data_IF_745667129875
#
_entry.id   IF_745667129875
#
_cell.length_a   1.000
_cell.length_b   1.000
_cell.length_c   1.000
_cell.angle_alpha   90.00
_cell.angle_beta   90.00
_cell.angle_gamma   90.00
#
_symmetry.space_group_name_H-M   'P 1'
#
loop_
_entity.id
_entity.type
_entity.pdbx_description
1 polymer ?
#
# COMPACT_ATOMS: atom_id res chain seq x y z
N UNK A 1 5.92 -20.54 2.22
CA UNK A 1 7.01 -21.73 1.87
C UNK A 1 6.66 -23.01 1.74
N UNK A 2 7.30 -23.60 0.84
CA UNK A 2 6.76 -25.00 0.55
C UNK A 2 7.21 -26.05 1.32
N UNK A 3 6.37 -27.16 1.91
CA UNK A 3 7.82 -27.96 2.64
C UNK A 3 8.90 -27.84 2.52
N UNK A 4 9.56 -28.65 1.67
CA UNK A 4 10.83 -28.40 0.78
C UNK A 4 11.78 -27.26 1.08
N UNK A 5 11.11 -25.95 1.12
CA UNK A 5 11.48 -24.56 1.78
C UNK A 5 11.50 -24.88 3.34
N UNK A 6 10.52 -25.44 4.02
CA UNK A 6 10.50 -24.86 5.12
C UNK A 6 11.58 -25.96 6.16
N UNK A 7 11.68 -26.95 5.68
CA UNK A 7 12.85 -28.11 5.66
C UNK A 7 14.19 -27.56 5.37
N UNK A 8 14.43 -26.96 4.62
CA UNK A 8 15.30 -26.04 4.23
C UNK A 8 16.06 -25.36 5.41
N UNK A 9 15.26 -24.47 5.31
CA UNK A 9 15.12 -22.94 6.66
C UNK A 9 14.92 -23.89 7.86
N UNK A 10 14.75 -24.73 8.23
CA UNK A 10 14.59 -25.54 9.11
C UNK A 10 15.92 -25.90 9.85
N UNK A 11 16.63 -27.36 8.70
CA UNK A 11 17.51 -27.64 8.60
C UNK A 11 18.87 -26.54 8.46
N UNK A 12 18.90 -25.37 8.20
CA UNK A 12 19.50 -24.56 7.73
C UNK A 12 20.02 -23.52 9.21
N UNK A 13 18.96 -23.38 9.85
CA UNK A 13 18.40 -22.49 11.00
C UNK A 13 19.29 -23.77 12.30
N UNK A 14 18.91 -25.15 12.30
CA UNK A 14 18.99 -26.29 13.18
C UNK A 14 20.96 -26.19 13.38
N UNK A 15 21.51 -26.22 12.19
CA UNK A 15 23.08 -26.41 11.82
C UNK A 15 24.03 -25.39 11.34
N UNK A 16 23.72 -24.04 11.26
CA UNK A 16 24.62 -22.93 11.05
C UNK A 16 23.92 -22.07 12.00
N UNK A 17 22.69 -21.73 11.81
CA UNK A 17 22.64 -20.65 12.88
C UNK A 17 22.50 -20.32 14.40
N UNK A 18 22.79 -21.71 14.55
CA UNK A 18 23.32 -22.80 15.96
C UNK A 18 24.46 -22.27 16.50
N UNK A 19 25.35 -22.50 15.42
CA UNK A 19 26.57 -22.93 15.86
C UNK A 19 27.30 -21.71 15.58
N UNK A 20 27.30 -20.38 15.14
CA UNK A 20 27.80 -19.23 15.06
C UNK A 20 27.04 -18.47 16.19
N UNK A 21 27.85 -17.99 17.25
CA UNK A 21 27.43 -16.90 18.10
C UNK A 21 27.16 -15.66 17.73
N UNK A 22 26.10 -15.53 16.81
CA UNK A 22 25.52 -14.54 16.07
C UNK A 22 23.97 -14.52 16.57
N UNK A 23 23.20 -13.50 17.71
CA UNK A 23 22.06 -13.70 18.15
C UNK A 23 21.14 -12.66 16.93
N UNK A 24 21.79 -12.44 15.81
CA UNK A 24 20.88 -11.25 15.07
C UNK A 24 20.96 -11.62 13.85
N UNK A 25 20.03 -12.41 13.20
CA UNK A 25 19.78 -12.67 11.95
C UNK A 25 20.39 -11.09 10.83
N UNK A 26 21.58 -11.24 10.05
CA UNK A 26 21.55 -10.01 9.35
C UNK A 26 20.56 -10.15 8.27
N UNK A 27 19.87 -8.83 7.71
CA UNK A 27 18.85 -8.53 6.57
C UNK A 27 19.46 -9.23 5.43
N UNK A 28 20.98 -9.04 4.97
CA UNK A 28 22.14 -10.02 4.04
C UNK A 28 21.72 -11.39 3.81
N UNK A 29 22.06 -12.10 5.34
CA UNK A 29 21.73 -13.18 5.52
C UNK A 29 20.08 -13.92 4.82
N UNK A 30 19.19 -12.97 5.67
CA UNK A 30 17.77 -13.22 5.04
C UNK A 30 17.70 -13.08 3.57
N UNK A 31 18.32 -12.13 2.98
CA UNK A 31 17.94 -12.08 1.41
C UNK A 31 18.87 -13.46 0.78
N UNK A 32 20.31 -13.72 1.19
CA UNK A 32 20.67 -14.88 0.22
C UNK A 32 20.09 -15.89 0.79
N UNK A 33 19.24 -16.40 1.99
CA UNK A 33 18.61 -17.50 1.95
C UNK A 33 17.67 -17.83 1.27
N UNK A 34 16.41 -16.26 1.09
CA UNK A 34 15.58 -15.94 0.22
C UNK A 34 15.88 -16.20 -1.42
N UNK A 35 17.48 -16.09 -1.72
CA UNK A 35 17.76 -16.39 -2.99
C UNK A 35 17.92 -18.11 -2.83
N UNK A 36 18.98 -18.88 -2.08
CA UNK A 36 18.93 -20.05 -2.25
C UNK A 36 17.28 -21.14 -2.21
N UNK A 37 16.43 -20.59 -1.23
CA UNK A 37 15.48 -21.48 -1.16
C UNK A 37 14.15 -20.46 -2.22
N UNK A 38 14.68 -19.95 -3.04
CA UNK A 38 13.83 -19.55 -4.21
C UNK A 38 12.55 -19.15 -3.51
N UNK A 39 12.45 -18.29 -2.20
CA UNK A 39 11.60 -17.89 -1.90
C UNK A 39 11.31 -16.22 -1.59
N UNK A 40 10.48 -15.67 -1.32
CA UNK A 40 10.52 -14.10 -1.46
C UNK A 40 11.27 -13.65 0.54
N UNK A 41 12.04 -12.78 0.64
CA UNK A 41 12.78 -12.70 2.08
C UNK A 41 11.50 -12.88 3.29
N UNK A 42 10.44 -11.73 2.98
CA UNK A 42 9.27 -11.39 3.56
C UNK A 42 8.65 -12.57 4.15
N UNK A 43 8.51 -13.99 3.30
CA UNK A 43 7.91 -14.73 3.40
C UNK A 43 8.82 -16.00 4.51
N UNK A 44 10.37 -15.29 3.96
CA UNK A 44 10.98 -16.04 5.26
C UNK A 44 11.15 -15.82 6.55
N UNK A 45 11.62 -14.88 6.55
CA UNK A 45 10.98 -13.87 7.79
C UNK A 45 9.97 -13.53 8.54
N UNK A 46 8.74 -14.02 7.80
CA UNK A 46 7.52 -14.67 8.94
C UNK A 46 7.45 -15.76 9.35
N UNK A 47 8.05 -16.84 8.58
CA UNK A 47 8.08 -18.17 8.79
C UNK A 47 9.18 -18.30 9.87
N UNK A 48 10.94 -17.27 10.12
CA UNK A 48 11.57 -17.68 11.08
C UNK A 48 10.68 -16.99 12.29
N UNK A 49 10.39 -15.85 12.27
CA UNK A 49 9.66 -15.30 13.59
C UNK A 49 8.60 -15.88 14.03
N UNK A 50 7.88 -16.67 13.14
CA UNK A 50 6.82 -17.73 13.80
C UNK A 50 7.63 -18.71 14.18
N UNK A 51 8.45 -19.58 13.78
CA UNK A 51 9.08 -20.91 14.28
C UNK A 51 9.91 -20.51 15.16
N UNK A 52 10.59 -19.43 15.28
CA UNK A 52 11.99 -19.38 16.14
C UNK A 52 11.72 -17.89 16.59
N UNK A 53 10.41 -17.80 17.79
CA UNK A 53 10.53 -16.63 18.43
C UNK A 53 11.34 -16.03 19.34
N UNK A 54 12.70 -16.42 19.46
CA UNK A 54 13.71 -16.20 20.31
C UNK A 54 14.38 -15.34 19.89
N UNK A 55 14.74 -14.89 18.40
CA UNK A 55 15.49 -14.37 17.50
C UNK A 55 15.02 -12.63 17.56
N UNK A 56 13.40 -12.72 17.46
CA UNK A 56 12.84 -11.61 17.05
C UNK A 56 12.86 -10.28 17.91
N UNK A 57 13.33 -10.51 19.25
CA UNK A 57 13.22 -9.60 20.44
C UNK A 57 14.40 -8.54 20.69
N UNK A 58 15.32 -8.60 19.62
CA UNK A 58 16.43 -7.08 19.50
C UNK A 58 16.75 -6.73 18.40
N UNK A 59 15.71 -5.99 18.28
CA UNK A 59 16.51 -5.03 16.86
C UNK A 59 15.66 -3.57 17.22
N UNK A 60 16.38 -2.76 17.77
CA UNK A 60 16.62 -1.26 17.74
C UNK A 60 16.65 -0.69 16.11
N UNK A 61 15.48 -0.41 15.96
CA UNK A 61 15.19 0.49 15.05
C UNK A 61 15.76 1.33 15.61
N UNK A 62 17.13 1.73 14.78
CA UNK A 62 18.43 3.13 14.58
C UNK A 62 17.45 4.00 14.24
N UNK A 63 17.22 5.34 15.56
CA UNK A 63 17.00 6.51 15.10
C UNK A 63 17.89 6.83 14.31
N UNK A 64 17.14 7.91 13.52
CA UNK A 64 18.29 8.61 12.68
C UNK A 64 18.38 9.51 13.31
N UNK A 65 19.49 10.51 13.15
CA UNK A 65 19.60 11.56 14.04
C UNK A 65 18.97 13.03 13.03
N UNK A 66 18.49 13.53 13.54
CA UNK A 66 17.40 14.70 13.17
C UNK A 66 18.33 16.19 12.87
N UNK A 67 19.21 16.36 11.88
CA UNK A 67 19.41 17.50 11.13
C UNK A 67 18.80 18.74 11.51
N UNK A 68 18.85 19.80 12.76
CA UNK A 68 18.67 21.01 12.63
C UNK A 68 19.34 22.03 12.02
N UNK A 69 18.49 22.27 10.47
CA UNK A 69 19.68 23.70 10.15
C UNK A 69 18.00 24.47 10.14
N UNK A 70 18.04 25.90 10.99
CA UNK A 70 17.17 26.71 10.76
C UNK A 70 18.18 27.81 9.59
N UNK A 71 17.31 27.55 8.58
CA UNK A 71 17.99 28.87 7.99
C UNK A 71 16.50 29.60 7.63
N UNK A 72 16.15 30.86 8.23
CA UNK A 72 15.03 31.95 7.74
C UNK A 72 14.89 32.31 6.37
N UNK A 73 13.94 31.53 5.75
CA UNK A 73 13.79 32.30 4.02
C UNK A 73 12.39 33.16 3.72
N UNK A 74 11.97 34.13 4.00
CA UNK A 74 11.16 35.35 3.54
C UNK A 74 10.71 34.69 2.80
N UNK A 75 9.38 35.34 2.52
CA UNK A 75 7.82 34.36 1.71
C UNK A 75 7.93 35.21 0.23
N UNK A 76 7.98 34.29 -0.34
CA UNK A 76 8.00 34.64 -2.28
C UNK A 76 7.20 34.14 -2.59
N UNK A 77 5.93 34.16 -3.16
CA UNK A 77 4.91 33.40 -4.48
C UNK A 77 4.90 32.78 -5.11
N UNK A 78 5.34 31.37 -4.72
CA UNK A 78 5.38 30.39 -5.72
C UNK A 78 4.54 29.85 -6.33
N UNK A 79 4.16 30.39 -7.67
CA UNK A 79 3.42 29.70 -9.04
C UNK A 79 4.56 28.55 -9.23
N UNK A 80 4.58 27.30 -9.09
CA UNK A 80 5.23 26.09 -8.65
C UNK A 80 4.30 24.95 -9.07
N UNK A 81 3.63 24.86 -10.22
CA UNK A 81 2.52 23.75 -10.50
C UNK A 81 3.41 22.73 -10.91
N UNK A 82 4.03 21.96 -9.77
CA UNK A 82 4.41 20.26 -9.64
C UNK A 82 3.83 19.56 -10.58
N UNK A 83 4.09 18.94 -11.31
CA UNK A 83 3.41 17.75 -11.58
C UNK A 83 2.84 16.81 -10.89
N UNK A 84 1.47 16.49 -10.97
CA UNK A 84 0.92 15.57 -9.53
C UNK A 84 1.47 14.32 -9.64
N UNK A 85 1.90 14.02 -10.73
CA UNK A 85 3.06 12.47 -11.17
C UNK A 85 4.26 12.66 -9.77
N UNK A 86 4.88 13.83 -10.19
CA UNK A 86 6.13 14.05 -9.89
C UNK A 86 6.11 13.97 -8.01
N UNK A 87 5.46 14.21 -7.41
CA UNK A 87 4.87 14.29 -6.03
C UNK A 87 4.45 12.87 -5.80
N UNK A 88 3.62 11.88 -6.36
CA UNK A 88 3.46 11.05 -5.91
C UNK A 88 4.87 9.65 -5.59
N UNK A 89 5.49 9.74 -7.15
CA UNK A 89 6.75 9.07 -6.74
C UNK A 89 7.69 9.46 -5.71
N UNK A 90 8.29 10.75 -5.48
CA UNK A 90 8.90 11.36 -4.44
C UNK A 90 8.68 11.19 -3.15
N UNK A 91 7.20 11.38 -2.40
CA UNK A 91 6.73 10.52 -1.74
C UNK A 91 6.51 9.33 -1.19
N UNK A 92 6.19 7.96 -2.69
CA UNK A 92 7.25 6.64 -2.42
C UNK A 92 8.36 5.87 -2.71
N UNK A 93 8.98 6.93 -2.88
CA UNK A 93 10.44 6.94 -3.18
C UNK A 93 10.85 5.36 -2.34
N UNK A 94 10.82 5.10 -1.17
CA UNK A 94 11.28 3.89 -0.02
C UNK A 94 10.42 2.81 -0.96
N UNK A 95 9.49 2.69 -1.65
CA UNK A 95 9.17 1.53 -2.62
C UNK A 95 10.09 0.78 -3.07
N UNK A 96 10.27 -0.38 -3.54
CA UNK A 96 10.99 -1.12 -4.88
C UNK A 96 10.92 -0.38 -6.30
N UNK A 97 11.60 -0.04 -7.22
CA UNK A 97 11.02 0.51 -8.35
C UNK A 97 10.11 0.23 -8.88
N UNK A 98 10.27 -1.60 -9.34
CA UNK A 98 9.08 -2.15 -9.88
C UNK A 98 7.69 -2.29 -9.42
N UNK A 99 7.44 -2.14 -7.65
CA UNK A 99 6.54 -1.96 -6.91
C UNK A 99 5.98 -0.15 -7.23
N UNK A 100 6.77 0.77 -7.50
CA UNK A 100 6.47 1.75 -7.67
C UNK A 100 5.78 2.26 -8.80
N UNK A 101 6.35 1.44 -9.86
CA UNK A 101 5.46 1.53 -10.86
C UNK A 101 4.31 0.63 -11.16
N UNK A 102 3.94 -0.11 -10.49
CA UNK A 102 2.45 -0.67 -10.40
C UNK A 102 2.06 0.28 -9.89
N UNK A 103 2.22 0.96 -8.47
CA UNK A 103 1.43 1.72 -7.78
C UNK A 103 0.88 2.97 -8.90
N UNK A 104 1.86 3.40 -9.09
CA UNK A 104 1.35 4.78 -10.11
C UNK A 104 1.05 4.37 -11.34
N UNK A 105 0.65 3.28 -11.69
CA UNK A 105 -0.23 2.49 -12.93
C UNK A 105 -1.46 2.29 -12.13
N UNK A 106 -1.35 1.32 -11.22
CA UNK A 106 -2.70 1.67 -10.49
C UNK A 106 -3.75 3.22 -10.22
N UNK A 107 -2.81 4.31 -9.18
CA UNK A 107 -3.41 5.06 -9.54
C UNK A 107 -3.08 6.11 -10.60
N UNK A 108 -2.99 6.04 -11.59
CA UNK A 108 -3.12 6.33 -13.08
C UNK A 108 -4.47 6.04 -13.27
N UNK A 109 -4.76 5.04 -12.78
CA UNK A 109 -6.16 4.26 -13.54
C UNK A 109 -7.57 4.25 -12.74
N UNK A 110 -6.94 4.60 -11.29
CA UNK A 110 -8.18 5.46 -10.42
C UNK A 110 -8.55 6.17 -10.83
N UNK A 111 -7.76 7.35 -11.07
CA UNK A 111 -7.88 9.15 -11.36
C UNK A 111 -8.96 9.10 -12.83
N UNK A 112 -8.64 8.05 -13.74
CA UNK A 112 -9.10 7.91 -15.13
C UNK A 112 -10.79 8.74 -14.86
N UNK A 113 -11.09 9.32 -15.42
CA UNK A 113 -12.45 9.55 -16.07
C UNK A 113 -13.47 8.35 -16.29
N UNK A 114 -14.54 7.71 -15.51
CA UNK A 114 -15.39 7.28 -16.01
C UNK A 114 -15.82 7.17 -17.19
N UNK A 115 -16.13 6.37 -18.84
CA UNK A 115 -17.18 7.01 -19.75
C UNK A 115 -18.38 6.66 -19.26
N UNK A 116 -19.26 7.62 -19.80
CA UNK A 116 -20.56 8.72 -19.64
C UNK A 116 -21.38 7.26 -19.69
N UNK A 117 -20.84 5.96 -20.35
CA UNK A 117 -21.74 5.17 -21.13
C UNK A 117 -21.67 4.11 -20.18
N UNK A 118 -20.55 3.86 -19.10
CA UNK A 118 -20.68 2.84 -17.56
C UNK A 118 -22.16 2.48 -17.19
N UNK A 119 -22.97 0.92 -17.33
CA UNK A 119 -24.11 0.90 -17.27
C UNK A 119 -24.77 0.91 -15.41
N UNK A 120 -23.80 1.05 -14.89
CA UNK A 120 -23.98 1.17 -13.62
C UNK A 120 -24.83 2.87 -13.11
N UNK A 121 -25.29 3.46 -13.67
CA UNK A 121 -26.60 4.77 -13.41
C UNK A 121 -27.31 4.67 -12.68
N UNK A 122 -27.87 3.36 -12.34
CA UNK A 122 -29.15 3.81 -11.82
C UNK A 122 -28.35 4.37 -9.93
N UNK A 123 -27.64 4.46 -9.78
CA UNK A 123 -26.55 5.33 -8.81
C UNK A 123 -26.07 6.26 -8.82
N UNK A 124 -26.81 7.25 -9.69
CA UNK A 124 -26.41 8.35 -9.61
C UNK A 124 -27.63 9.57 -9.11
N UNK A 125 -28.26 9.22 -8.02
CA UNK A 125 -28.77 10.13 -7.59
C UNK A 125 -28.62 10.24 -6.05
N UNK A 126 -29.00 11.58 -5.42
CA UNK A 126 -28.52 12.13 -4.17
C UNK A 126 -27.88 13.34 -4.04
N UNK A 127 -27.83 13.52 -2.74
CA UNK A 127 -27.02 15.11 -2.48
C UNK A 127 -25.69 14.81 -2.56
N UNK A 128 -24.92 13.83 -2.12
CA UNK A 128 -23.26 13.71 -2.00
C UNK A 128 -22.88 13.67 -3.55
N UNK A 129 -22.74 14.14 -3.77
CA UNK A 129 -21.79 14.35 -5.10
C UNK A 129 -20.38 13.94 -5.08
N UNK A 130 -19.84 13.23 -6.27
CA UNK A 130 -18.80 13.08 -6.52
C UNK A 130 -17.82 14.43 -6.86
N UNK A 131 -16.98 14.61 -6.35
CA UNK A 131 -16.08 15.95 -6.82
C UNK A 131 -14.29 15.82 -7.15
N UNK A 132 -14.23 14.75 -8.24
CA UNK A 132 -13.18 14.02 -8.70
C UNK A 132 -14.17 14.37 -10.36
N UNK A 133 -15.41 14.81 -10.19
CA UNK A 133 -15.76 14.95 -11.94
C UNK A 133 -16.46 14.01 -12.34
N UNK A 134 -16.38 12.93 -11.63
CA UNK A 134 -16.98 11.49 -12.83
C UNK A 134 -18.44 11.38 -12.51
N UNK A 135 -19.67 12.55 -12.22
CA UNK A 135 -20.62 12.22 -12.10
C UNK A 135 -21.65 11.50 -11.12
N UNK A 136 -20.91 10.29 -10.09
CA UNK A 136 -21.19 10.02 -9.30
C UNK A 136 -22.24 10.86 -8.31
N UNK A 137 -23.12 10.12 -7.89
CA UNK A 137 -23.95 10.91 -6.89
C UNK A 137 -24.61 9.85 -5.86
N UNK A 138 -24.68 10.11 -4.59
CA UNK A 138 -25.31 8.82 -3.80
C UNK A 138 -26.39 9.51 -2.72
N UNK A 139 -26.69 8.83 -2.29
CA UNK A 139 -27.78 9.76 -0.91
C UNK A 139 -27.37 8.78 0.27
N UNK A 140 -25.99 8.38 0.27
CA UNK A 140 -25.43 8.16 1.46
C UNK A 140 -24.08 8.24 1.54
N UNK A 141 -23.48 8.94 2.80
CA UNK A 141 -22.49 9.96 3.50
C UNK A 141 -21.53 8.63 3.03
N UNK A 142 -21.78 7.31 3.18
CA UNK A 142 -20.78 6.61 3.39
C UNK A 142 -20.21 5.28 2.02
N UNK A 143 -21.38 5.50 1.12
CA UNK A 143 -20.89 5.51 -0.07
C UNK A 143 -20.38 6.22 -0.86
N UNK A 144 -20.86 7.24 -0.77
CA UNK A 144 -19.49 8.56 -1.27
C UNK A 144 -17.91 8.55 -1.02
N UNK A 145 -18.00 9.15 0.46
CA UNK A 145 -16.57 8.39 0.93
C UNK A 145 -15.96 7.42 0.33
N UNK A 146 -16.59 6.06 0.32
CA UNK A 146 -16.20 5.08 -0.45
C UNK A 146 -15.64 5.03 -1.73
N UNK A 147 -16.74 6.05 -2.76
CA UNK A 147 -16.46 6.38 -3.93
C UNK A 147 -15.31 7.05 -4.19
N UNK A 148 -15.11 8.15 -3.02
CA UNK A 148 -13.65 8.72 -3.40
C UNK A 148 -12.66 8.56 -2.98
N UNK A 149 -12.90 7.38 -2.09
CA UNK A 149 -11.01 6.67 -1.84
C UNK A 149 -11.05 5.83 -3.19
N UNK A 150 -11.84 5.99 -4.24
CA UNK A 150 -11.68 5.07 -5.40
C UNK A 150 -11.03 5.75 -6.29
N UNK A 151 -11.11 7.26 -6.38
CA UNK A 151 -10.15 8.08 -6.93
C UNK A 151 -8.93 8.62 -6.49
N UNK A 152 -8.83 8.64 -5.21
CA UNK A 152 -7.52 8.89 -4.01
C UNK A 152 -7.23 7.67 -2.95
N UNK A 153 -6.90 6.95 -3.46
CA UNK A 153 -6.95 5.41 -2.68
C UNK A 153 -6.14 6.06 -1.39
N UNK A 154 -6.09 5.28 -0.16
CA UNK A 154 -5.54 5.73 1.35
C UNK A 154 -4.85 4.48 1.81
N UNK A 155 -5.52 2.97 0.87
CA UNK A 155 -4.54 2.28 1.04
C UNK A 155 -4.36 1.34 -0.22
N UNK A 156 -2.97 0.79 -0.40
CA UNK A 156 -3.16 -0.22 -1.61
C UNK A 156 -3.00 -1.59 -0.72
N UNK A 157 -2.88 -2.16 -1.39
CA UNK A 157 -2.93 -4.29 -1.24
C UNK A 157 -2.38 -4.31 -2.85
N UNK A 158 -0.61 -5.01 -3.07
CA UNK A 158 0.05 -5.85 -4.08
C UNK A 158 -0.16 -7.43 -3.49
N UNK A 159 -0.83 -8.36 -4.13
CA UNK A 159 -1.03 -9.73 -3.53
C UNK A 159 0.60 -10.14 -4.23
N UNK A 160 0.94 -10.37 -2.56
CA UNK A 160 2.38 -11.28 -3.16
C UNK A 160 2.48 -12.54 -3.81
N UNK A 161 1.47 -13.40 -3.70
CA UNK A 161 1.34 -14.61 -4.10
C UNK A 161 1.36 -14.55 -6.08
N UNK A 162 0.34 -13.39 -5.94
CA UNK A 162 0.76 -13.13 -7.68
C UNK A 162 1.84 -11.96 -8.53
N UNK A 163 2.15 -11.67 -7.46
CA UNK A 163 3.25 -11.00 -8.13
C UNK A 163 4.73 -12.03 -8.69
N UNK A 164 4.79 -12.92 -7.74
CA UNK A 164 5.79 -14.11 -8.29
C UNK A 164 5.56 -15.23 -9.29
N UNK A 165 3.57 -14.49 -10.01
CA UNK A 165 4.00 -15.74 -11.11
C UNK A 165 4.30 -15.29 -12.42
N UNK A 166 4.56 -16.21 -12.99
CA UNK A 166 5.36 -15.74 -14.61
C UNK A 166 4.26 -14.89 -15.28
N UNK A 167 2.60 -14.69 -15.10
CA UNK A 167 1.72 -14.14 -15.50
C UNK A 167 1.84 -12.74 -15.33
N UNK A 168 1.99 -11.77 -16.07
CA UNK A 168 2.27 -10.64 -16.25
C UNK A 168 1.11 -9.33 -15.38
N UNK A 169 0.45 -9.93 -15.04
CA UNK A 169 -0.63 -9.26 -14.05
C UNK A 169 -0.54 -9.98 -12.98
N UNK A 170 0.19 -8.61 -12.04
CA UNK A 170 0.32 -8.96 -10.69
C UNK A 170 -0.93 -8.36 -10.20
N UNK A 171 -2.04 -8.44 -9.29
CA UNK A 171 -3.43 -8.27 -8.47
C UNK A 171 -2.82 -7.36 -7.74
N UNK A 172 -3.11 -5.84 -8.19
CA UNK A 172 -3.63 -4.89 -7.08
C UNK A 172 -4.66 -4.20 -6.91
N UNK A 173 -4.87 -3.74 -5.64
CA UNK A 173 -6.33 -3.06 -5.33
C UNK A 173 -6.02 -1.61 -4.67
N UNK A 174 -6.88 -0.49 -4.40
CA UNK A 174 -6.93 -0.16 -3.17
C UNK A 174 -8.20 -0.47 -2.20
N UNK A 175 -9.05 -1.43 -2.33
CA UNK A 175 -10.28 -2.21 -1.56
C UNK A 175 -9.61 -3.06 -0.96
N UNK A 176 -9.85 -3.11 0.49
CA UNK A 176 -9.83 -4.28 1.33
C UNK A 176 -10.74 -5.71 0.77
N UNK A 177 -12.14 -5.48 0.78
CA UNK A 177 -13.44 -6.50 0.48
C UNK A 177 -12.72 -7.04 -0.78
N UNK A 178 -12.19 -5.93 -1.90
CA UNK A 178 -12.05 -6.60 -3.04
C UNK A 178 -10.65 -7.99 -3.29
N UNK A 179 -9.70 -7.24 -2.44
CA UNK A 179 -8.42 -7.99 -2.21
C UNK A 179 -8.91 -8.97 -1.12
N UNK A 180 -9.71 -9.26 -0.21
CA UNK A 180 -9.91 -10.35 0.70
C UNK A 180 -11.10 -11.66 -0.23
N UNK A 181 -11.47 -11.33 -1.05
CA UNK A 181 -12.59 -11.82 -2.29
C UNK A 181 -11.38 -12.57 -2.92
N UNK A 182 -10.50 -11.63 -3.70
CA UNK A 182 -9.41 -12.44 -4.60
C UNK A 182 -8.49 -13.25 -3.68
N UNK A 183 -8.08 -12.82 -2.54
CA UNK A 183 -7.42 -13.76 -1.69
C UNK A 183 -8.00 -15.26 -1.33
N UNK A 184 -9.03 -15.55 -1.20
CA UNK A 184 -10.22 -16.08 -0.69
C UNK A 184 -10.21 -17.05 -2.27
N UNK A 185 -10.59 -16.77 -3.56
CA UNK A 185 -11.10 -17.31 -4.61
C UNK A 185 -9.52 -17.82 -5.42
N UNK A 186 -8.86 -17.19 -5.70
CA UNK A 186 -7.19 -17.35 -6.09
C UNK A 186 -6.46 -18.36 -5.20
N UNK A 187 -6.17 -18.08 -3.81
CA UNK A 187 -5.75 -18.36 -3.31
C UNK A 187 -6.52 -19.09 -1.48
N UNK A 188 -7.44 -19.68 -2.07
CA UNK A 188 -8.28 -19.70 -0.75
C UNK A 188 -7.91 -21.41 -0.59
N UNK A 189 -6.96 -22.27 -0.93
CA UNK A 189 -7.00 -23.89 -1.08
C UNK A 189 -5.21 -23.92 -0.26
N UNK A 190 -4.22 -22.45 -0.05
CA UNK A 190 -3.31 -22.73 0.42
C UNK A 190 -2.83 -21.86 2.14
N UNK A 191 -4.32 -20.69 1.97
CA UNK A 191 -3.47 -19.60 2.62
C UNK A 191 -5.21 -19.14 3.18
N UNK A 192 -5.17 -18.44 4.53
CA UNK A 192 -6.09 -17.32 4.77
C UNK A 192 -6.13 -16.23 3.99
N UNK A 193 -7.07 -15.72 3.97
CA UNK A 193 -7.62 -14.21 3.22
C UNK A 193 -6.52 -13.25 4.09
N UNK A 194 -6.84 -13.19 5.45
CA UNK A 194 -6.33 -12.23 6.08
C UNK A 194 -4.74 -12.50 6.35
N UNK A 195 -4.27 -13.24 6.04
CA UNK A 195 -2.82 -13.53 6.17
C UNK A 195 -2.01 -13.04 5.03
N UNK A 196 -3.21 -13.37 4.10
CA UNK A 196 -2.13 -12.61 2.23
C UNK A 196 -2.42 -11.19 2.78
N UNK A 197 -3.61 -10.82 2.89
CA UNK A 197 -3.82 -9.01 3.36
C UNK A 197 -2.98 -8.42 4.20
N UNK A 198 -2.29 -8.96 5.03
CA UNK A 198 -1.71 -8.57 6.09
C UNK A 198 0.16 -8.32 5.41
N UNK A 199 0.71 -9.70 4.40
CA UNK A 199 1.17 -9.66 3.93
C UNK A 199 1.25 -8.63 2.81
N UNK A 200 0.53 -8.62 2.47
CA UNK A 200 0.04 -7.78 0.63
C UNK A 200 0.16 -6.36 0.64
N UNK A 201 0.00 -5.61 2.32
CA UNK A 201 -0.06 -4.15 2.32
C UNK A 201 1.13 -3.85 1.53
N UNK A 202 1.01 -2.57 0.93
CA UNK A 202 1.95 -1.34 0.53
C UNK A 202 2.11 -0.57 1.29
N UNK A 203 3.50 -0.02 2.07
CA UNK A 203 3.75 1.20 2.58
C UNK A 203 3.57 2.32 1.81
N UNK A 204 2.18 2.18 1.47
CA UNK A 204 2.38 3.59 0.17
C UNK A 204 1.75 4.64 0.95
N UNK A 205 1.87 5.92 0.57
CA UNK A 205 1.82 7.06 1.26
C UNK A 205 1.24 7.94 -0.06
N UNK A 206 -0.03 8.02 0.91
CA UNK A 206 -1.53 9.12 -0.37
C UNK A 206 -0.71 10.26 0.02
N UNK A 207 -1.62 11.12 -1.04
CA UNK A 207 -0.85 12.76 -0.87
C UNK A 207 -1.50 12.97 0.44
N UNK A 208 -0.58 14.22 0.54
CA UNK A 208 -0.74 15.28 1.88
C UNK A 208 -1.93 16.07 1.97
N UNK A 209 -1.73 16.87 0.41
CA UNK A 209 -2.78 17.99 0.55
C UNK A 209 -3.48 17.50 -0.93
N UNK A 210 -4.93 17.67 -0.02
CA UNK A 210 -5.93 17.97 -0.84
C UNK A 210 -6.73 18.97 -1.08
N UNK A 211 -7.45 19.78 -1.79
CA UNK A 211 -7.86 20.63 -2.35
C UNK A 211 -9.61 19.81 -2.03
N UNK A 212 -10.28 20.89 -1.54
CA UNK A 212 -11.94 20.47 -1.82
C UNK A 212 -12.66 20.82 -3.40
N UNK A 213 -12.89 19.80 -4.11
CA UNK A 213 -13.63 20.07 -5.23
C UNK A 213 -14.39 21.53 -5.34
N UNK A 214 -15.36 21.68 -4.25
CA UNK A 214 -16.25 22.77 -4.33
C UNK A 214 -15.70 24.59 -4.20
N UNK A 215 -14.99 24.66 -3.13
CA UNK A 215 -14.45 25.72 -2.33
C UNK A 215 -13.21 25.84 -2.24
N UNK A 216 -12.44 24.95 -3.10
CA UNK A 216 -10.55 24.48 -2.95
C UNK A 216 -9.72 24.70 -1.43
N UNK A 217 -10.26 25.13 -0.81
CA UNK A 217 -9.98 24.74 0.93
C UNK A 217 -9.05 23.39 0.87
N UNK A 218 -8.05 23.64 1.83
CA UNK A 218 -6.61 22.54 1.54
C UNK A 218 -7.06 21.92 2.88
N UNK A 219 -6.79 20.89 3.18
CA UNK A 219 -6.84 20.13 4.04
C UNK A 219 -5.39 18.96 3.99
N UNK A 220 -5.36 18.50 5.52
CA UNK A 220 -4.02 18.39 5.83
C UNK A 220 -4.10 16.53 5.81
N UNK A 221 -5.16 15.70 5.91
CA UNK A 221 -5.77 14.41 5.82
C UNK A 221 -6.57 14.14 4.92
N UNK A 222 -7.04 13.12 4.33
CA UNK A 222 -7.83 12.81 3.81
C UNK A 222 -9.54 12.45 4.70
N UNK A 223 -9.57 12.04 6.06
CA UNK A 223 -10.62 12.51 7.10
C UNK A 223 -10.66 14.08 7.40
N UNK A 224 -9.94 14.81 7.39
CA UNK A 224 -10.41 16.28 7.82
C UNK A 224 -10.67 17.22 5.78
N UNK A 225 -10.41 16.35 4.80
CA UNK A 225 -11.39 16.70 3.45
C UNK A 225 -12.34 16.05 3.33
N UNK A 226 -12.63 14.80 4.05
CA UNK A 226 -14.30 13.98 3.62
C UNK A 226 -15.02 14.87 4.51
N UNK A 227 -14.64 15.29 5.75
CA UNK A 227 -15.70 15.91 6.74
C UNK A 227 -15.78 17.40 5.79
N UNK A 228 -14.78 18.06 5.96
CA UNK A 228 -15.22 18.97 5.04
C UNK A 228 -16.03 19.39 4.26
N UNK A 229 -15.57 17.74 3.18
CA UNK A 229 -16.27 18.07 1.92
C UNK A 229 -18.24 18.04 2.09
N UNK A 230 -18.29 17.48 2.96
CA UNK A 230 -19.62 16.18 3.67
C UNK A 230 -20.54 17.68 4.25
N UNK A 231 -19.53 18.61 4.52
CA UNK A 231 -20.67 20.13 5.00
C UNK A 231 -20.87 20.81 4.18
N UNK A 232 -20.70 20.97 2.94
CA UNK A 232 -21.07 21.23 1.50
C UNK A 232 -22.78 20.20 0.84
N UNK A 233 -22.61 19.22 1.83
CA UNK A 233 -24.58 18.77 1.17
C UNK A 233 -25.40 18.64 2.12
N UNK A 234 -24.81 19.45 3.54
CA UNK A 234 -25.87 19.35 4.75
C UNK A 234 -25.81 20.96 4.79
#
# INVERSE_FOLDING_TARGET
LTTRQQEFVRHWYETLAQSESFPILSNETLSALATLTQAHPQLLIGYINKEYPSISSNTPFSHIPLRTGLDKQSPQPRDTTIPISTALSAANAHLLPATLALVEKHIATCRRPRPQTDGRRSVNTGAYRCTFGCNYATCRRFDWRRHEETHEPQEIWLCTLCAHTPTDHAFIVSRKDKFLKHAKEVHGRGWKPEEVLDLSRVDFRPRSELACGECGSLSRTWEERCRHVVGHFE
#
